data_IF_552518033134
#
_entry.id   IF_552518033134
#
_cell.length_a   1.000
_cell.length_b   1.000
_cell.length_c   1.000
_cell.angle_alpha   90.00
_cell.angle_beta   90.00
_cell.angle_gamma   90.00
#
_symmetry.space_group_name_H-M   'P 1'
#
loop_
_entity.id
_entity.type
_entity.pdbx_description
1 polymer ?
#
# COMPACT_ATOMS: atom_id res chain seq x y z
N UNK A 1 -21.82 -20.80 -31.81
CA UNK A 1 -21.43 -20.33 -31.11
C UNK A 1 -21.27 -19.27 -30.34
N UNK A 2 -22.01 -18.55 -30.56
CA UNK A 2 -21.72 -17.09 -29.93
C UNK A 2 -20.76 -16.78 -28.83
N UNK A 3 -19.41 -16.24 -29.70
CA UNK A 3 -18.64 -15.76 -28.24
C UNK A 3 -18.72 -14.54 -28.09
N UNK A 4 -19.50 -14.38 -26.36
CA UNK A 4 -19.93 -13.17 -25.68
C UNK A 4 -18.76 -12.64 -25.57
N UNK A 5 -18.25 -11.70 -26.03
CA UNK A 5 -17.31 -10.90 -25.51
C UNK A 5 -17.37 -10.04 -24.38
N UNK A 6 -16.85 -10.58 -23.56
CA UNK A 6 -16.86 -10.06 -22.32
C UNK A 6 -16.26 -8.73 -22.57
N UNK A 7 -17.13 -7.83 -22.31
CA UNK A 7 -15.91 -6.34 -22.37
C UNK A 7 -15.30 -6.10 -21.53
N UNK A 8 -13.68 -5.86 -21.46
CA UNK A 8 -12.67 -5.34 -20.44
C UNK A 8 -13.46 -3.98 -19.75
N UNK A 9 -14.21 -4.34 -18.30
CA UNK A 9 -14.58 -3.17 -17.44
C UNK A 9 -13.59 -2.48 -17.61
N UNK A 10 -13.56 -0.82 -17.23
CA UNK A 10 -13.09 -0.06 -16.75
C UNK A 10 -12.71 -0.37 -14.95
N UNK A 11 -11.39 -0.55 -15.11
CA UNK A 11 -10.95 -0.60 -13.45
C UNK A 11 -10.34 0.75 -12.93
N UNK A 12 -10.42 1.33 -11.55
CA UNK A 12 -9.32 2.17 -11.14
C UNK A 12 -8.79 1.32 -10.33
N UNK A 13 -7.62 2.22 -9.39
CA UNK A 13 -7.09 2.29 -8.77
C UNK A 13 -6.52 3.15 -8.56
N UNK A 14 -5.40 2.94 -6.88
CA UNK A 14 -5.16 4.23 -6.17
C UNK A 14 -3.75 3.16 -5.73
N UNK A 15 -2.83 4.06 -5.46
CA UNK A 15 -1.54 3.65 -4.85
C UNK A 15 -1.59 4.17 -3.57
N UNK A 16 -0.80 3.34 -2.36
CA UNK A 16 -1.02 3.72 -0.90
C UNK A 16 0.19 3.73 -0.32
N UNK A 17 0.13 4.33 0.67
CA UNK A 17 1.86 4.08 1.60
C UNK A 17 1.36 3.74 2.97
N UNK A 18 1.81 2.93 3.53
CA UNK A 18 1.32 1.95 4.64
C UNK A 18 2.63 2.42 5.46
N UNK A 19 2.55 2.01 7.12
CA UNK A 19 3.34 1.98 7.93
C UNK A 19 3.24 0.58 8.16
N UNK A 20 4.19 0.17 9.42
CA UNK A 20 4.32 -0.99 9.65
C UNK A 20 3.10 -1.72 11.01
N UNK A 21 2.22 -0.91 11.42
CA UNK A 21 1.15 -0.44 12.48
C UNK A 21 0.06 -0.53 11.48
N UNK A 22 -0.11 -0.86 10.14
CA UNK A 22 -1.35 -0.77 9.48
C UNK A 22 -2.03 0.16 9.14
N UNK A 23 -1.21 1.70 9.35
CA UNK A 23 -1.69 3.11 8.84
C UNK A 23 -1.72 3.51 7.69
N UNK A 24 -2.66 3.80 7.02
CA UNK A 24 -2.30 4.56 5.83
C UNK A 24 -1.63 6.00 5.59
N UNK A 25 -0.85 6.45 5.37
CA UNK A 25 -0.52 7.73 5.45
C UNK A 25 -0.53 8.32 4.36
N UNK A 26 -0.64 7.88 2.99
CA UNK A 26 -0.50 8.34 1.67
C UNK A 26 -1.48 7.39 1.03
N UNK A 27 -2.68 8.26 0.03
CA UNK A 27 -2.67 7.78 -0.96
C UNK A 27 -2.49 8.38 -2.09
N UNK A 28 -2.87 7.89 -3.83
CA UNK A 28 -2.93 8.75 -4.61
C UNK A 28 -3.97 9.25 -5.24
N UNK A 29 -4.23 10.27 -6.41
CA UNK A 29 -5.47 10.20 -6.58
C UNK A 29 -5.80 9.23 -7.82
N UNK A 30 -7.10 8.92 -8.01
CA UNK A 30 -7.82 7.81 -8.46
C UNK A 30 -7.67 7.59 -10.10
N UNK A 31 -7.06 6.39 -10.53
CA UNK A 31 -6.33 6.29 -11.73
C UNK A 31 -7.15 5.15 -12.93
N UNK A 32 -7.10 4.88 -14.02
CA UNK A 32 -7.47 3.98 -14.55
C UNK A 32 -6.39 2.36 -14.34
N UNK A 33 -6.86 1.74 -14.23
CA UNK A 33 -6.12 0.38 -13.67
C UNK A 33 -4.97 0.15 -14.64
N UNK A 34 -5.37 0.29 -16.10
CA UNK A 34 -4.13 0.36 -16.87
C UNK A 34 -3.35 1.04 -17.04
N UNK A 35 -2.76 2.31 -16.24
CA UNK A 35 -1.62 3.02 -16.01
C UNK A 35 -0.98 2.32 -15.14
N UNK A 36 0.10 2.28 -15.47
CA UNK A 36 1.57 1.51 -14.75
C UNK A 36 1.71 2.15 -13.21
N UNK A 37 1.91 1.16 -12.27
CA UNK A 37 1.72 1.64 -10.95
C UNK A 37 3.29 2.43 -10.51
N UNK A 38 4.31 2.24 -11.35
CA UNK A 38 5.14 3.33 -11.52
C UNK A 38 5.11 5.09 -12.16
N UNK A 39 4.08 4.72 -13.06
CA UNK A 39 4.02 5.94 -13.68
C UNK A 39 2.93 6.85 -12.37
N UNK A 40 2.10 6.16 -12.03
CA UNK A 40 1.00 6.93 -11.28
C UNK A 40 2.18 8.12 -9.88
N UNK A 41 3.44 6.82 -9.53
CA UNK A 41 4.06 7.43 -8.39
C UNK A 41 4.86 8.34 -9.35
N UNK A 42 4.97 8.20 -10.18
CA UNK A 42 5.98 9.36 -11.14
C UNK A 42 5.05 10.80 -11.21
N UNK A 43 3.82 10.69 -11.45
CA UNK A 43 2.95 11.71 -11.80
C UNK A 43 2.97 12.49 -10.02
N UNK A 44 2.56 11.67 -9.29
CA UNK A 44 2.54 12.02 -7.70
C UNK A 44 3.41 12.67 -7.24
N UNK A 45 4.46 12.83 -7.55
CA UNK A 45 5.66 13.19 -7.25
C UNK A 45 6.26 13.28 -5.68
N UNK A 46 5.95 12.16 -5.31
CA UNK A 46 5.96 12.20 -3.78
C UNK A 46 7.44 12.83 -3.30
N UNK A 47 7.26 13.46 -2.11
CA UNK A 47 8.34 13.90 -1.40
C UNK A 47 8.05 13.12 -0.30
N UNK A 48 9.61 12.55 0.17
CA UNK A 48 10.39 12.34 0.92
C UNK A 48 11.23 12.88 1.99
N UNK A 49 11.13 12.90 3.30
CA UNK A 49 11.97 13.16 4.45
C UNK A 49 13.56 12.53 3.95
N UNK A 50 14.66 13.03 4.43
CA UNK A 50 16.01 12.19 4.16
C UNK A 50 15.61 10.74 5.55
N UNK A 51 16.32 9.81 5.44
CA UNK A 51 17.10 8.69 5.77
C UNK A 51 15.42 7.58 5.77
N UNK A 52 14.67 7.79 5.33
CA UNK A 52 13.67 6.93 4.74
C UNK A 52 14.04 5.43 4.41
N UNK A 53 13.00 4.30 4.24
CA UNK A 53 13.37 3.45 3.89
C UNK A 53 11.85 3.08 3.28
N UNK A 54 12.11 3.32 1.69
CA UNK A 54 10.56 2.76 1.23
C UNK A 54 10.86 1.08 0.66
N UNK A 55 10.38 0.49 0.65
CA UNK A 55 10.19 -0.67 0.82
C UNK A 55 8.67 -0.83 -0.36
N UNK A 56 9.39 -1.23 -1.30
CA UNK A 56 8.43 -1.35 -3.02
C UNK A 56 8.70 -2.59 -3.53
N UNK A 57 7.18 -3.08 -3.99
CA UNK A 57 7.04 -4.09 -4.69
C UNK A 57 7.63 -4.18 -6.52
N UNK A 58 7.83 -5.49 -6.97
CA UNK A 58 8.60 -5.37 -8.19
C UNK A 58 7.65 -4.29 -9.59
N UNK A 59 6.30 -3.81 -8.81
CA UNK A 59 5.35 -3.14 -9.92
C UNK A 59 6.12 -1.77 -10.01
N UNK A 60 6.84 -1.31 -9.25
CA UNK A 60 7.22 -0.36 -8.70
C UNK A 60 9.19 -0.05 -9.17
N UNK A 61 9.71 -1.19 -10.02
CA UNK A 61 10.47 -1.23 -10.89
C UNK A 61 11.08 0.19 -11.52
N UNK A 62 11.96 0.58 -11.13
CA UNK A 62 12.39 2.02 -11.92
C UNK A 62 11.88 3.46 -11.26
N UNK A 63 11.25 3.36 -10.21
CA UNK A 63 10.73 4.09 -8.92
C UNK A 63 11.55 4.60 -7.99
N UNK A 64 12.19 6.17 -8.42
CA UNK A 64 13.27 5.92 -7.56
C UNK A 64 13.32 7.92 -6.89
N UNK A 65 12.83 7.73 -5.91
CA UNK A 65 12.29 9.24 -5.20
C UNK A 65 13.41 9.67 -4.68
N UNK A 66 13.67 10.80 -4.29
CA UNK A 66 15.33 11.61 -3.53
C UNK A 66 15.07 11.18 -2.22
N UNK A 67 16.12 11.65 -1.99
CA UNK A 67 16.27 11.09 -0.25
C UNK A 67 15.58 9.72 0.69
N UNK A 68 14.99 8.88 0.01
CA UNK A 68 14.98 7.70 0.02
C UNK A 68 16.08 6.40 0.04
N UNK A 69 16.03 5.55 0.68
CA UNK A 69 16.77 4.20 0.98
C UNK A 69 15.80 3.09 0.29
N UNK A 70 15.52 2.98 -0.73
CA UNK A 70 14.92 1.43 -1.65
C UNK A 70 15.17 0.39 -1.25
N UNK A 71 14.01 -0.23 -0.54
CA UNK A 71 14.28 -1.88 -0.21
C UNK A 71 13.32 -2.62 -1.63
N UNK A 72 14.20 -3.66 -2.45
CA UNK A 72 12.86 -4.33 -3.26
C UNK A 72 13.31 -6.18 -3.49
N UNK A 73 12.67 -6.98 -3.31
CA UNK A 73 12.65 -7.95 -3.28
C UNK A 73 13.64 -8.20 -4.73
N UNK A 74 14.84 -9.25 -4.50
CA UNK A 74 15.99 -9.57 -5.46
C UNK A 74 15.07 -10.84 -6.37
N UNK A 75 15.00 -10.38 -7.95
CA UNK A 75 14.57 -10.92 -8.63
C UNK A 75 15.06 -12.15 -8.99
N UNK A 76 14.52 -12.97 -9.05
CA UNK A 76 15.19 -14.79 -9.59
C UNK A 76 15.74 -14.96 -11.08
N UNK A 77 17.20 -14.81 -11.20
CA UNK A 77 18.18 -15.10 -12.05
C UNK A 77 17.39 -15.72 -12.97
N UNK A 78 17.64 -15.00 -14.18
CA UNK A 78 16.79 -16.28 -15.41
C UNK A 78 17.42 -17.35 -15.07
N UNK A 79 16.86 -18.79 -15.03
CA UNK A 79 17.26 -20.25 -15.32
C UNK A 79 18.62 -20.52 -13.94
N UNK A 80 18.07 -19.51 -12.69
CA UNK A 80 18.77 -19.89 -11.91
C UNK A 80 18.15 -20.06 -10.32
N UNK A 81 18.31 -20.61 -9.37
CA UNK A 81 17.46 -20.41 -8.16
C UNK A 81 18.02 -19.37 -7.25
N UNK A 82 17.30 -18.87 -6.63
CA UNK A 82 18.00 -18.02 -5.21
C UNK A 82 18.66 -18.60 -5.00
N UNK A 83 19.56 -18.24 -3.93
CA UNK A 83 20.92 -18.52 -3.03
C UNK A 83 20.27 -17.89 -1.69
N UNK A 84 20.42 -19.01 -0.65
CA UNK A 84 19.81 -18.75 0.81
C UNK A 84 20.13 -17.56 1.41
N UNK A 85 21.32 -16.67 1.00
CA UNK A 85 21.65 -15.18 1.56
C UNK A 85 20.65 -14.36 0.71
N UNK A 86 20.15 -14.75 -0.39
CA UNK A 86 19.35 -14.08 -1.11
C UNK A 86 17.87 -14.21 -1.00
N UNK A 87 17.36 -15.15 0.25
CA UNK A 87 16.00 -15.78 0.16
C UNK A 87 16.01 -14.40 1.85
N UNK A 88 16.87 -14.65 2.84
CA UNK A 88 16.57 -13.93 3.60
C UNK A 88 15.60 -12.34 3.73
N UNK A 89 16.46 -11.76 3.15
CA UNK A 89 15.92 -9.87 2.50
C UNK A 89 14.87 -10.13 1.96
N UNK A 90 14.26 -11.65 1.15
CA UNK A 90 12.53 -11.69 0.48
C UNK A 90 12.01 -12.15 1.51
N UNK A 91 12.06 -12.62 2.20
CA UNK A 91 11.41 -12.96 3.34
C UNK A 91 10.84 -11.93 4.19
N UNK A 92 11.57 -10.75 4.56
CA UNK A 92 11.59 -10.03 5.39
C UNK A 92 9.98 -9.15 4.44
N UNK A 93 10.30 -9.02 3.19
CA UNK A 93 9.52 -8.05 2.10
C UNK A 93 8.00 -8.69 1.87
N UNK A 94 8.43 -9.82 1.89
CA UNK A 94 6.81 -10.92 1.65
C UNK A 94 5.81 -11.02 2.70
N UNK A 95 6.90 -10.85 4.52
CA UNK A 95 5.81 -10.75 5.76
C UNK A 95 5.46 -9.46 5.90
N UNK A 96 6.02 -8.68 5.28
CA UNK A 96 5.63 -6.56 5.44
C UNK A 96 4.60 -6.73 4.13
N UNK A 97 4.87 -6.97 2.89
CA UNK A 97 3.69 -7.37 2.15
C UNK A 97 2.43 -7.96 2.45
N UNK A 98 2.16 -9.11 3.56
CA UNK A 98 1.12 -9.31 4.00
C UNK A 98 0.64 -8.41 4.94
N UNK A 99 1.20 -7.43 5.21
CA UNK A 99 0.88 -6.46 6.59
C UNK A 99 -0.30 -5.36 5.73
N UNK A 100 0.56 -4.96 4.48
CA UNK A 100 0.02 -4.03 4.08
C UNK A 100 -1.60 -4.69 2.70
N UNK A 101 -0.96 -5.57 2.69
CA UNK A 101 -2.59 -6.70 2.00
C UNK A 101 -3.42 -6.50 3.46
N UNK A 102 -3.36 -6.57 4.43
CA UNK A 102 -4.12 -6.82 5.60
C UNK A 102 -4.56 -5.27 5.87
N UNK A 103 -3.85 -4.49 5.52
CA UNK A 103 -4.42 -2.89 5.34
C UNK A 103 -5.45 -2.48 4.71
N UNK A 104 -5.14 -2.94 3.29
CA UNK A 104 -5.88 -2.97 1.77
C UNK A 104 -7.32 -4.02 2.18
N UNK A 105 -6.95 -4.99 3.01
CA UNK A 105 -8.12 -5.99 2.81
C UNK A 105 -9.14 -4.99 3.75
N UNK A 106 -8.91 -4.50 5.08
CA UNK A 106 -9.24 -4.02 6.22
C UNK A 106 -10.56 -2.73 5.56
N UNK A 107 -9.57 -1.35 5.05
CA UNK A 107 -10.23 -0.93 4.00
C UNK A 107 -11.51 -1.33 2.78
N UNK A 108 -10.65 -2.43 1.76
CA UNK A 108 -11.86 -3.14 1.30
C UNK A 108 -13.30 -3.89 2.45
N UNK A 109 -13.37 -3.75 3.32
CA UNK A 109 -14.78 -3.91 4.43
C UNK A 109 -15.83 -3.22 3.64
N UNK A 110 -15.30 -1.97 3.43
CA UNK A 110 -16.52 -0.35 2.88
C UNK A 110 -16.81 -1.31 1.31
N UNK A 111 -17.63 -1.61 1.70
CA UNK A 111 -18.27 -2.26 0.19
C UNK A 111 -18.24 -1.42 -0.58
N UNK A 112 -18.60 0.10 -0.54
CA UNK A 112 -18.21 1.31 -1.50
C UNK A 112 -17.14 1.38 -2.21
N UNK A 113 -15.99 0.83 -1.28
CA UNK A 113 -14.46 0.51 -1.86
C UNK A 113 -14.41 -0.32 -3.10
N UNK A 114 -15.29 -1.22 -3.24
CA UNK A 114 -15.23 -2.38 -3.81
C UNK A 114 -15.72 -2.99 -5.12
N UNK A 115 -17.19 -2.62 -4.52
CA UNK A 115 -18.75 -2.52 -5.79
C UNK A 115 -18.99 -1.50 -6.42
N UNK A 116 -19.49 -2.05 -7.50
CA UNK A 116 -19.98 -0.39 -8.64
C UNK A 116 -20.88 0.37 -7.83
N UNK A 117 -20.92 1.05 -7.65
CA UNK A 117 -21.46 2.25 -7.22
C UNK A 117 -22.11 3.70 -8.88
N UNK A 118 -23.07 4.07 -8.40
CA UNK A 118 -24.39 4.73 -9.53
C UNK A 118 -24.14 5.86 -9.23
N UNK A 119 -22.46 7.00 -9.34
CA UNK A 119 -22.10 8.03 -9.04
C UNK A 119 -21.28 8.53 -9.79
N UNK A 120 -21.82 9.74 -10.30
CA UNK A 120 -21.35 10.25 -11.51
C UNK A 120 -20.21 11.80 -11.40
N UNK A 121 -20.45 11.67 -9.89
CA UNK A 121 -20.34 12.84 -9.79
C UNK A 121 -18.18 13.38 -9.55
N UNK A 122 -17.66 14.43 -10.11
CA UNK A 122 -16.07 14.34 -10.59
C UNK A 122 -15.77 14.24 -8.86
N UNK A 123 -14.87 13.67 -9.26
CA UNK A 123 -14.07 13.17 -7.91
C UNK A 123 -14.72 12.55 -6.69
N UNK A 124 -15.38 12.29 -6.70
CA UNK A 124 -16.27 11.08 -6.05
C UNK A 124 -15.78 9.88 -5.86
N UNK A 125 -14.92 9.14 -7.03
CA UNK A 125 -14.26 8.12 -6.41
C UNK A 125 -12.80 8.70 -5.41
N UNK A 126 -11.85 9.76 -5.49
CA UNK A 126 -11.09 9.58 -4.76
C UNK A 126 -11.06 9.98 -3.09
N UNK A 127 -13.14 10.61 -3.12
CA UNK A 127 -13.59 11.22 -1.64
C UNK A 127 -13.96 9.53 -1.12
N UNK A 128 -14.55 8.45 -2.04
CA UNK A 128 -14.69 7.84 -1.31
C UNK A 128 -13.35 6.74 -0.62
N UNK A 129 -12.78 6.64 -1.03
CA UNK A 129 -11.58 6.05 -0.70
C UNK A 129 -10.66 6.95 0.00
N UNK A 130 -10.81 8.20 0.01
CA UNK A 130 -10.04 8.93 1.02
C UNK A 130 -10.79 9.21 2.57
N UNK A 131 -12.58 8.85 2.56
CA UNK A 131 -13.31 8.34 3.91
C UNK A 131 -12.86 7.34 3.68
N UNK A 132 -12.70 6.10 3.31
CA UNK A 132 -12.44 4.86 3.74
C UNK A 132 -11.25 4.25 4.74
N UNK A 133 -10.55 4.98 3.78
CA UNK A 133 -8.77 5.08 4.51
C UNK A 133 -8.74 6.30 5.84
N UNK A 134 -9.29 6.88 5.84
CA UNK A 134 -9.43 7.89 7.09
C UNK A 134 -10.33 6.60 8.37
N UNK A 135 -11.32 6.11 8.37
CA UNK A 135 -12.53 5.72 8.85
C UNK A 135 -11.58 4.04 9.59
N UNK A 136 -10.72 3.79 8.42
CA UNK A 136 -9.54 2.36 8.85
C UNK A 136 -8.36 2.99 9.61
N UNK A 137 -8.24 4.48 9.56
CA UNK A 137 -7.17 4.58 10.07
C UNK A 137 -7.70 5.37 11.77
N UNK A 138 -8.62 5.70 11.92
CA UNK A 138 -9.36 6.01 12.90
C UNK A 138 -9.61 4.20 13.62
N UNK A 139 -10.04 3.49 13.33
CA UNK A 139 -10.18 2.10 14.00
C UNK A 139 -9.05 1.67 14.32
N UNK A 140 -7.63 1.73 13.83
CA UNK A 140 -6.53 1.77 14.07
C UNK A 140 -5.95 2.38 15.08
N UNK A 141 -6.30 3.55 14.93
CA UNK A 141 -5.91 3.78 16.20
C UNK A 141 -6.29 4.12 17.58
N UNK A 142 -7.82 4.07 17.22
CA UNK A 142 -8.30 3.38 18.66
C UNK A 142 -8.13 1.80 19.36
N UNK A 143 -7.54 1.28 18.59
CA UNK A 143 -7.59 -0.12 18.82
C UNK A 143 -6.03 -0.23 19.67
N UNK A 144 -4.52 0.51 18.62
CA UNK A 144 -3.82 1.29 19.38
C UNK A 144 -3.68 1.69 20.70
N UNK A 145 -4.64 2.67 21.12
CA UNK A 145 -4.94 3.23 21.98
C UNK A 145 -5.75 1.98 23.63
N UNK A 146 -6.76 1.99 22.74
CA UNK A 146 -7.14 0.84 24.16
C UNK A 146 -6.49 -0.56 24.20
N UNK A 147 -5.46 -0.79 23.54
CA UNK A 147 -4.58 -1.78 24.02
C UNK A 147 -3.49 -1.43 24.91
N UNK A 148 -3.18 -0.08 24.83
CA UNK A 148 -2.36 0.67 26.07
C UNK A 148 -2.81 1.23 27.42
N UNK A 149 -3.82 0.50 27.47
CA UNK A 149 -4.75 0.77 28.68
C UNK A 149 -4.79 -0.86 29.03
N UNK A 150 -4.55 -1.85 28.85
CA UNK A 150 -4.23 -3.29 28.87
C UNK A 150 -3.22 -3.87 29.32
N UNK A 151 -2.24 -3.10 28.76
CA UNK A 151 -0.76 -3.30 29.46
C UNK A 151 -0.44 -2.31 30.65
N UNK A 152 -0.63 -2.59 31.18
CA UNK A 152 0.08 -1.40 32.51
C UNK A 152 1.55 -1.05 32.08
N UNK A 153 1.49 0.45 32.43
CA UNK A 153 3.13 1.22 32.78
C UNK A 153 4.46 0.06 32.56
N UNK A 154 4.72 -0.21 30.94
CA UNK A 154 6.63 -1.03 30.97
C UNK A 154 7.07 0.50 29.65
N UNK A 155 7.80 1.04 30.79
CA UNK A 155 9.04 1.70 30.53
C UNK A 155 8.83 2.45 29.34
N UNK A 156 8.79 3.58 28.70
CA UNK A 156 9.95 4.11 28.03
C UNK A 156 11.77 3.58 28.25
N UNK A 157 11.92 3.78 27.50
CA UNK A 157 13.59 2.63 27.25
C UNK A 157 13.25 1.61 26.88
N UNK A 158 12.84 1.45 24.82
CA UNK A 158 13.81 1.04 24.23
C UNK A 158 12.60 1.46 22.89
N UNK A 159 12.85 2.78 22.58
CA UNK A 159 12.30 3.16 21.00
C UNK A 159 13.83 2.64 20.29
N UNK A 160 13.86 1.51 19.34
CA UNK A 160 14.11 1.49 18.20
C UNK A 160 14.44 2.47 17.23
N UNK A 161 14.70 3.26 17.06
CA UNK A 161 14.25 4.87 15.72
C UNK A 161 13.50 4.21 15.23
N UNK A 162 12.45 5.09 15.41
CA UNK A 162 10.88 4.97 14.32
C UNK A 162 11.37 5.14 13.15
N UNK A 163 12.13 4.95 12.27
CA UNK A 163 13.10 5.43 11.03
C UNK A 163 12.08 4.79 10.51
N UNK A 164 10.94 5.47 9.81
CA UNK A 164 10.64 5.62 8.58
C UNK A 164 10.15 4.25 7.39
N UNK A 165 9.83 3.08 7.56
CA UNK A 165 8.62 2.23 7.04
C UNK A 165 7.58 2.56 5.98
N UNK A 166 7.96 3.21 5.00
CA UNK A 166 7.00 3.45 4.15
C UNK A 166 6.75 2.32 3.20
N UNK A 167 5.52 2.13 3.09
CA UNK A 167 5.28 0.37 2.01
C UNK A 167 4.36 1.17 0.71
N UNK A 168 4.94 1.54 -0.90
CA UNK A 168 4.05 1.92 -1.94
C UNK A 168 3.68 0.51 -2.46
N UNK A 169 2.50 0.68 -2.05
CA UNK A 169 1.64 -0.78 -2.56
C UNK A 169 0.06 -0.21 -3.99
N UNK A 170 -0.02 -1.06 -4.80
CA UNK A 170 -1.29 -0.97 -5.64
C UNK A 170 -2.65 -1.25 -4.70
N UNK A 171 -3.68 -0.16 -4.39
CA UNK A 171 -4.72 -0.73 -4.28
C UNK A 171 -5.33 -0.73 -5.88
N UNK A 172 -5.71 -2.09 -6.03
CA UNK A 172 -6.53 -2.85 -7.12
C UNK A 172 -7.82 -2.37 -6.48
N UNK A 173 -8.89 -1.30 -6.99
CA UNK A 173 -10.30 -1.26 -6.83
C UNK A 173 -11.03 -0.43 -7.68
N UNK A 174 -11.87 -0.90 -8.81
CA UNK A 174 -13.35 -0.41 -8.80
C UNK A 174 -13.77 -1.46 -9.96
N UNK A 175 -14.86 -1.73 -9.83
CA UNK A 175 -15.77 -1.95 -11.30
C UNK A 175 -17.27 -1.67 -10.57
#
# INVERSE_FOLDING_TARGET
MNTIAVKKTHSLKNNVLTLPDLRIVWISQTYDGKIHDKNICDKENLRFPKGICLWQDGGFLGYNPNNVIIKMPARKPRGRDLSQEQRQPGKEISSFRVKVEHAIGRVKIFRIVKERYRCHKLFFDDLVFEIACGLHNFRVSARLTSNRYNVGFIHEHNCKPMSDLFFLFKQITFY
#
